data_IF_128933538706
#
_entry.id   IF_128933538706
#
_cell.length_a   1.000
_cell.length_b   1.000
_cell.length_c   1.000
_cell.angle_alpha   90.00
_cell.angle_beta   90.00
_cell.angle_gamma   90.00
#
_symmetry.space_group_name_H-M   'P 1'
#
loop_
_entity.id
_entity.type
_entity.pdbx_description
1 polymer ?
#
# COMPACT_ATOMS: atom_id res chain seq x y z
N UNK A 1 0.73 13.55 -22.85
CA UNK A 1 0.94 15.03 -21.93
C UNK A 1 0.15 16.19 -22.77
N UNK A 2 0.13 16.68 -23.76
CA UNK A 2 -0.83 18.11 -24.56
C UNK A 2 -2.51 18.07 -23.46
N UNK A 3 -2.77 17.02 -23.77
CA UNK A 3 -4.21 17.30 -22.63
C UNK A 3 -4.31 16.67 -21.18
N UNK A 4 -2.83 16.44 -20.90
CA UNK A 4 -3.38 16.64 -19.32
C UNK A 4 -2.76 17.83 -19.07
N UNK A 5 -1.96 18.97 -19.92
CA UNK A 5 -1.48 20.11 -19.46
C UNK A 5 -2.68 20.88 -19.98
N UNK A 6 -3.54 20.86 -21.00
CA UNK A 6 -4.36 21.45 -21.59
C UNK A 6 -5.80 20.99 -19.94
N UNK A 7 -6.17 20.16 -20.03
CA UNK A 7 -6.34 19.76 -18.30
C UNK A 7 -6.22 20.70 -17.18
N UNK A 8 -5.11 20.76 -16.58
CA UNK A 8 -4.79 21.50 -16.04
C UNK A 8 -4.43 22.87 -16.25
N UNK A 9 -5.19 23.50 -16.96
CA UNK A 9 -5.28 24.74 -17.57
C UNK A 9 -4.09 25.57 -17.58
N UNK A 10 -2.83 24.92 -18.09
CA UNK A 10 -1.44 25.41 -18.43
C UNK A 10 -1.05 25.23 -19.70
N UNK A 11 0.50 25.38 -20.09
CA UNK A 11 1.24 25.38 -21.18
C UNK A 11 1.48 23.72 -21.15
N UNK A 12 2.09 23.57 -22.67
CA UNK A 12 2.82 22.34 -22.46
C UNK A 12 4.08 22.68 -21.95
N UNK A 13 4.69 23.84 -22.19
CA UNK A 13 5.89 24.55 -22.11
C UNK A 13 6.08 24.62 -20.49
N UNK A 14 5.41 24.87 -20.01
CA UNK A 14 5.46 25.16 -18.36
C UNK A 14 5.39 23.84 -17.72
N UNK A 15 4.20 22.86 -18.70
CA UNK A 15 4.45 21.45 -18.03
C UNK A 15 5.59 20.84 -18.07
N UNK A 16 6.46 20.92 -19.12
CA UNK A 16 7.53 20.31 -19.39
C UNK A 16 8.71 20.50 -19.10
N UNK A 17 8.63 21.93 -18.48
CA UNK A 17 9.97 22.57 -17.09
C UNK A 17 9.62 21.72 -15.96
N UNK A 18 8.54 21.89 -15.79
CA UNK A 18 8.16 21.43 -14.08
C UNK A 18 8.65 19.97 -14.27
N UNK A 19 8.07 18.90 -15.20
CA UNK A 19 7.84 17.61 -15.01
C UNK A 19 9.04 16.99 -15.78
N UNK A 20 9.29 17.14 -16.68
CA UNK A 20 10.31 17.12 -17.89
C UNK A 20 9.78 16.40 -18.73
N UNK A 21 9.10 14.70 -18.28
CA UNK A 21 8.48 13.87 -19.49
C UNK A 21 7.09 13.74 -18.83
N UNK A 22 6.79 12.46 -19.24
CA UNK A 22 5.49 11.81 -18.61
C UNK A 22 5.79 10.56 -17.10
N UNK A 23 7.31 10.47 -17.04
CA UNK A 23 7.79 9.77 -15.87
C UNK A 23 8.35 10.51 -15.29
N UNK A 24 8.56 11.86 -14.91
CA UNK A 24 8.97 13.29 -13.85
C UNK A 24 7.61 13.29 -13.23
N UNK A 25 6.47 13.52 -14.20
CA UNK A 25 4.90 13.51 -13.96
C UNK A 25 4.68 12.31 -12.59
N UNK A 26 4.51 10.90 -13.20
CA UNK A 26 4.46 10.18 -12.46
C UNK A 26 4.97 10.20 -11.41
N UNK A 27 6.72 10.21 -11.41
CA UNK A 27 6.76 10.12 -10.31
C UNK A 27 6.71 11.39 -9.03
N UNK A 28 6.69 12.80 -9.37
CA UNK A 28 6.18 13.80 -8.92
C UNK A 28 4.43 13.07 -8.31
N UNK A 29 3.80 13.13 -8.97
CA UNK A 29 2.69 12.28 -8.30
C UNK A 29 2.11 11.16 -7.64
N UNK A 30 3.61 10.53 -7.67
CA UNK A 30 3.65 8.98 -6.77
C UNK A 30 3.72 9.40 -5.37
N UNK A 31 5.13 10.65 -5.43
CA UNK A 31 5.40 11.34 -4.20
C UNK A 31 4.41 11.91 -3.42
N UNK A 32 3.51 12.64 -4.35
CA UNK A 32 2.48 13.30 -3.55
C UNK A 32 1.60 12.19 -2.92
N UNK A 33 1.06 11.30 -3.96
CA UNK A 33 0.04 10.43 -3.71
C UNK A 33 0.57 9.54 -2.20
N UNK A 34 1.85 8.91 -2.49
CA UNK A 34 2.50 8.25 -0.99
C UNK A 34 2.42 9.19 0.02
N UNK A 35 3.04 10.61 0.19
CA UNK A 35 3.11 11.10 1.18
C UNK A 35 1.79 11.09 1.89
N UNK A 36 0.83 11.65 1.05
CA UNK A 36 -0.42 11.27 1.86
C UNK A 36 -1.09 10.35 2.82
N UNK A 37 -0.56 8.77 1.88
CA UNK A 37 -1.16 7.80 2.12
C UNK A 37 -0.58 7.54 3.13
N UNK A 38 0.83 7.37 3.23
CA UNK A 38 1.82 7.35 4.34
C UNK A 38 1.04 7.82 5.76
N UNK A 39 1.11 9.38 5.67
CA UNK A 39 0.21 9.84 6.58
C UNK A 39 -1.01 9.36 7.69
N UNK A 40 -2.28 9.39 6.03
CA UNK A 40 -3.43 8.95 6.76
C UNK A 40 -3.12 7.43 7.19
N UNK A 41 -2.20 6.23 6.63
CA UNK A 41 -1.77 4.85 7.49
C UNK A 41 -1.54 4.83 8.69
N UNK A 42 -0.29 5.83 9.00
CA UNK A 42 0.32 5.95 10.34
C UNK A 42 -0.57 6.69 11.40
N UNK A 43 -1.55 7.52 10.96
CA UNK A 43 -2.33 8.34 12.07
C UNK A 43 -3.28 7.18 12.27
N UNK A 44 -3.94 6.34 11.17
CA UNK A 44 -4.81 5.36 11.74
C UNK A 44 -4.37 3.97 12.77
N UNK A 45 -3.29 4.19 12.44
CA UNK A 45 -2.42 3.17 13.08
C UNK A 45 -2.14 3.36 14.74
N UNK A 46 -1.99 5.06 15.01
CA UNK A 46 -2.13 5.60 15.93
C UNK A 46 -3.07 6.08 16.68
N UNK A 47 -3.90 5.83 16.29
CA UNK A 47 -5.11 6.38 16.82
C UNK A 47 -6.36 5.37 17.10
N UNK A 48 -6.26 3.97 17.50
CA UNK A 48 -6.48 2.89 18.03
C UNK A 48 -5.44 2.18 19.31
N UNK A 49 -6.18 1.79 19.71
CA UNK A 49 -5.61 1.30 21.19
C UNK A 49 -5.07 -0.04 21.06
N UNK A 50 -6.20 -1.17 20.45
CA UNK A 50 -5.31 -2.43 19.87
C UNK A 50 -4.57 -2.73 18.80
N UNK A 51 -3.88 -3.68 18.95
CA UNK A 51 -3.09 -4.34 17.87
C UNK A 51 -3.79 -4.78 16.50
N UNK A 52 -5.13 -5.17 16.72
CA UNK A 52 -5.74 -5.97 15.54
C UNK A 52 -6.70 -4.41 15.29
N UNK A 53 -6.80 -3.90 15.88
CA UNK A 53 -7.95 -2.13 15.79
C UNK A 53 -6.83 -1.48 14.90
N UNK A 54 -5.91 -1.85 15.02
CA UNK A 54 -4.98 -1.10 14.25
C UNK A 54 -4.62 -1.46 12.92
N UNK A 55 -4.47 -2.63 12.71
CA UNK A 55 -3.72 -3.82 11.56
C UNK A 55 -5.59 -3.55 10.80
N UNK A 56 -6.68 -3.45 11.45
CA UNK A 56 -8.01 -2.82 10.44
C UNK A 56 -7.69 -1.44 9.91
N UNK A 57 -7.33 -0.77 10.75
CA UNK A 57 -7.37 0.88 10.34
C UNK A 57 -6.35 0.88 9.10
N UNK A 58 -5.55 0.26 9.45
CA UNK A 58 -4.48 0.32 8.48
C UNK A 58 -4.84 0.08 7.11
N UNK A 59 -5.46 -1.41 7.20
CA UNK A 59 -6.03 -1.87 5.68
C UNK A 59 -7.02 -1.10 5.51
N UNK A 60 -8.08 -0.66 6.03
CA UNK A 60 -9.18 0.50 5.64
C UNK A 60 -8.67 1.57 4.93
N UNK A 61 -7.57 2.28 5.38
CA UNK A 61 -6.89 3.42 5.04
C UNK A 61 -6.39 2.80 2.90
N UNK A 62 -6.00 1.96 3.31
CA UNK A 62 -5.32 1.79 2.28
C UNK A 62 -6.25 1.58 0.99
N UNK A 63 -7.03 0.78 1.65
CA UNK A 63 -8.50 0.38 0.55
C UNK A 63 -8.92 1.59 -0.02
N UNK A 64 -9.49 3.00 1.10
CA UNK A 64 -10.07 3.84 1.14
C UNK A 64 -9.09 4.80 -0.18
N UNK A 65 -7.89 4.81 0.25
CA UNK A 65 -7.09 5.84 -0.39
C UNK A 65 -6.83 5.18 -2.26
N UNK A 66 -7.04 3.99 -2.37
CA UNK A 66 -7.07 3.02 -3.47
C UNK A 66 -8.03 3.58 -4.27
N UNK A 67 -9.56 3.08 -3.63
CA UNK A 67 -11.01 3.58 -4.03
C UNK A 67 -10.95 4.94 -4.53
N UNK A 68 -10.75 6.21 -3.97
CA UNK A 68 -10.89 7.68 -4.03
C UNK A 68 -10.19 8.14 -5.82
N UNK A 69 -9.36 7.06 -5.92
CA UNK A 69 -8.68 7.19 -7.36
C UNK A 69 -7.70 6.42 -7.85
N UNK A 70 -9.11 5.62 -8.58
CA UNK A 70 -8.20 4.39 -9.08
C UNK A 70 -7.29 4.07 -10.26
N UNK A 71 -7.86 5.71 -10.69
CA UNK A 71 -6.75 5.37 -12.22
C UNK A 71 -5.10 6.12 -11.58
N UNK A 72 -5.36 6.91 -10.75
CA UNK A 72 -3.94 7.42 -10.03
C UNK A 72 -3.20 6.26 -9.13
N UNK A 73 -4.02 5.72 -9.10
CA UNK A 73 -3.53 4.68 -7.89
C UNK A 73 -2.79 3.46 -8.84
N UNK A 74 -3.16 3.04 -10.20
CA UNK A 74 -2.56 2.20 -10.82
C UNK A 74 -1.37 2.86 -12.15
N UNK A 75 -1.73 4.32 -12.15
CA UNK A 75 -0.89 5.08 -12.81
C UNK A 75 0.59 4.88 -12.19
N UNK A 76 0.49 4.93 -10.66
CA UNK A 76 1.87 4.94 -9.79
C UNK A 76 1.97 3.44 -9.95
N UNK A 77 1.46 2.84 -9.19
CA UNK A 77 1.83 1.15 -9.23
C UNK A 77 1.88 1.00 -10.40
N UNK A 78 2.03 0.94 -11.74
CA UNK A 78 2.14 0.46 -12.37
C UNK A 78 3.42 0.40 -13.28
N UNK A 79 3.96 0.94 -12.26
CA UNK A 79 5.62 0.62 -12.85
C UNK A 79 6.39 -0.89 -11.96
N UNK A 80 6.72 -2.00 -13.25
CA UNK A 80 7.11 -3.58 -12.99
C UNK A 80 8.65 -3.17 -11.43
N UNK A 81 9.15 -1.76 -11.11
CA UNK A 81 9.97 -1.58 -10.03
C UNK A 81 9.46 -1.47 -8.85
N UNK A 82 8.07 -1.58 -8.78
CA UNK A 82 6.97 -1.35 -7.44
C UNK A 82 6.64 -2.87 -6.96
N UNK A 83 7.57 -3.80 -8.26
CA UNK A 83 7.21 -5.28 -7.54
C UNK A 83 7.73 -5.80 -5.92
N UNK A 84 6.69 -5.62 -4.85
CA UNK A 84 7.30 -6.09 -3.52
C UNK A 84 8.36 -6.99 -3.67
N UNK A 85 8.46 -8.14 -4.37
CA UNK A 85 9.28 -9.14 -4.96
C UNK A 85 10.55 -9.28 -5.45
N UNK A 86 10.85 -7.86 -5.74
CA UNK A 86 12.22 -7.85 -6.28
C UNK A 86 13.02 -6.76 -4.97
N UNK A 87 14.40 -7.10 -4.74
CA UNK A 87 15.21 -7.12 -4.10
C UNK A 87 15.83 -5.57 -4.66
N UNK A 88 15.41 -4.57 -4.30
CA UNK A 88 16.20 -3.01 -4.78
C UNK A 88 17.83 -3.01 -4.73
N UNK A 89 18.44 -4.53 -4.03
CA UNK A 89 19.66 -4.70 -4.26
C UNK A 89 20.70 -4.90 -5.66
N UNK A 90 19.75 -5.46 -6.41
CA UNK A 90 20.15 -6.31 -7.30
C UNK A 90 19.95 -5.58 -9.08
N UNK A 91 19.46 -4.48 -9.32
CA UNK A 91 19.43 -3.56 -10.54
C UNK A 91 19.43 -1.88 -10.33
N UNK A 92 20.91 -2.01 -9.99
CA UNK A 92 21.40 -0.15 -9.87
C UNK A 92 20.82 0.81 -10.93
N UNK A 93 19.88 -0.20 -12.31
CA UNK A 93 19.15 1.17 -13.09
C UNK A 93 17.41 1.08 -12.77
N UNK A 94 17.61 0.79 -11.72
CA UNK A 94 15.93 1.14 -11.02
C UNK A 94 15.42 2.00 -10.12
N UNK A 95 16.26 3.14 -10.29
CA UNK A 95 16.55 4.88 -9.75
C UNK A 95 15.57 5.37 -10.47
N UNK A 96 14.09 5.66 -9.65
CA UNK A 96 13.84 7.03 -9.61
C UNK A 96 12.21 7.43 -9.52
N UNK A 97 11.74 5.99 -9.56
CA UNK A 97 10.05 6.47 -9.14
C UNK A 97 9.76 5.19 -8.10
N UNK A 98 10.65 4.33 -7.92
CA UNK A 98 10.16 2.99 -7.11
C UNK A 98 10.97 2.99 -5.85
N UNK A 99 10.99 4.12 -5.87
CA UNK A 99 12.28 4.59 -4.03
C UNK A 99 11.24 4.49 -3.15
N UNK A 100 10.42 5.67 -3.68
CA UNK A 100 8.94 6.74 -2.56
C UNK A 100 8.17 5.25 -1.98
N UNK A 101 7.82 4.61 -2.93
CA UNK A 101 7.20 3.65 -3.06
C UNK A 101 7.77 2.70 -1.84
N UNK A 102 8.85 2.09 -2.17
CA UNK A 102 9.64 1.28 -1.49
C UNK A 102 9.78 1.55 -0.01
N UNK A 103 10.62 2.39 0.30
CA UNK A 103 10.77 2.99 0.89
C UNK A 103 9.73 3.36 2.09
N UNK A 104 8.30 3.71 1.45
CA UNK A 104 6.96 3.47 2.20
C UNK A 104 7.10 1.81 2.91
N UNK A 105 7.14 1.04 1.73
CA UNK A 105 7.10 -0.27 2.41
C UNK A 105 7.65 -0.83 2.86
N UNK A 106 8.53 -0.40 3.26
CA UNK A 106 9.96 -0.92 3.89
C UNK A 106 9.60 -0.23 5.33
N UNK A 107 9.46 1.02 5.53
CA UNK A 107 8.59 1.36 6.46
C UNK A 107 7.60 0.85 7.33
N UNK A 108 6.53 0.77 6.28
CA UNK A 108 5.32 -0.09 7.21
C UNK A 108 5.93 -1.62 7.43
N UNK A 109 7.08 -2.63 6.54
CA UNK A 109 7.16 -3.48 6.89
C UNK A 109 8.09 -3.68 8.08
N UNK A 110 9.04 -2.64 8.58
CA UNK A 110 9.81 -2.29 9.51
C UNK A 110 8.40 -2.18 11.14
N UNK A 111 7.72 -1.19 11.27
CA UNK A 111 6.55 -0.73 11.98
C UNK A 111 5.54 -2.40 12.59
N UNK A 112 4.85 -2.94 11.43
CA UNK A 112 4.78 -4.24 11.04
C UNK A 112 5.24 -4.99 12.26
N UNK A 113 6.87 -5.46 11.61
CA UNK A 113 7.78 -6.28 12.44
C UNK A 113 7.49 -6.20 13.78
N UNK A 114 8.19 -5.17 14.62
CA UNK A 114 7.81 -4.34 15.49
C UNK A 114 6.68 -4.37 16.58
N UNK A 115 5.55 -4.48 16.03
CA UNK A 115 4.36 -4.33 16.47
C UNK A 115 4.51 -5.89 16.66
N UNK A 116 4.47 -6.89 16.09
CA UNK A 116 4.09 -8.10 15.96
C UNK A 116 4.99 -8.90 17.28
N UNK A 117 6.38 -8.52 16.94
CA UNK A 117 7.03 -8.68 17.97
C UNK A 117 6.52 -8.64 19.57
N UNK A 118 6.04 -7.51 19.45
CA UNK A 118 5.58 -6.83 20.80
C UNK A 118 4.36 -7.48 21.27
N UNK A 119 3.17 -7.78 20.16
CA UNK A 119 2.18 -8.54 20.87
C UNK A 119 2.81 -10.25 20.81
N UNK A 120 3.86 -10.64 20.62
CA UNK A 120 4.46 -11.76 20.69
C UNK A 120 5.14 -12.57 21.73
N UNK A 121 5.43 -11.15 22.36
CA UNK A 121 5.90 -11.38 23.95
C UNK A 121 7.97 -11.61 23.07
N UNK A 122 7.98 -11.48 21.61
CA UNK A 122 9.14 -12.05 21.54
C UNK A 122 10.76 -11.06 22.22
N UNK A 123 11.37 -11.15 22.85
CA UNK A 123 12.42 -10.30 23.47
C UNK A 123 13.40 -9.46 22.47
N UNK A 124 14.50 -8.97 22.47
CA UNK A 124 15.06 -8.61 21.73
C UNK A 124 16.42 -9.44 21.37
N UNK A 125 16.40 -10.61 21.99
CA UNK A 125 17.55 -11.40 22.12
C UNK A 125 17.36 -12.72 21.22
N UNK A 126 15.86 -13.12 21.24
CA UNK A 126 15.55 -14.08 20.48
C UNK A 126 14.63 -14.10 18.84
N UNK A 127 15.71 -14.60 18.38
CA UNK A 127 15.27 -15.36 16.95
C UNK A 127 13.89 -15.32 16.81
N UNK A 128 13.36 -14.57 15.73
CA UNK A 128 12.21 -14.80 15.30
C UNK A 128 12.07 -15.81 14.40
N UNK A 129 10.91 -16.69 14.51
CA UNK A 129 11.44 -18.10 13.04
C UNK A 129 11.52 -16.98 12.30
N UNK A 130 12.04 -17.54 10.44
CA UNK A 130 12.26 -17.16 9.79
C UNK A 130 10.40 -16.70 8.74
N UNK A 131 9.71 -17.19 9.05
CA UNK A 131 7.96 -17.42 8.52
C UNK A 131 7.75 -16.19 9.20
N UNK A 132 8.20 -15.84 10.15
CA UNK A 132 7.31 -14.05 11.18
C UNK A 132 8.06 -12.77 10.26
N UNK A 133 9.58 -13.33 9.88
CA UNK A 133 10.19 -12.11 9.23
C UNK A 133 9.09 -11.92 7.98
N UNK A 134 9.18 -12.94 7.15
CA UNK A 134 8.89 -13.02 6.03
C UNK A 134 6.92 -12.62 5.92
N UNK A 135 6.37 -12.66 7.15
CA UNK A 135 5.01 -12.25 7.40
C UNK A 135 4.70 -10.73 7.55
N UNK A 136 5.43 -9.74 7.38
CA UNK A 136 4.64 -7.99 7.35
C UNK A 136 4.78 -8.28 5.50
N UNK A 137 5.48 -8.62 4.87
CA UNK A 137 6.10 -8.19 3.73
C UNK A 137 4.97 -9.08 2.82
N UNK A 138 4.57 -10.63 3.25
CA UNK A 138 3.53 -10.91 2.63
C UNK A 138 2.06 -10.43 3.12
N UNK A 139 1.99 -9.83 3.98
CA UNK A 139 0.78 -9.24 4.50
C UNK A 139 0.36 -8.16 3.86
N UNK A 140 1.59 -7.54 3.09
CA UNK A 140 1.36 -6.10 2.51
C UNK A 140 0.81 -6.51 1.04
N UNK A 141 1.34 -7.40 0.48
CA UNK A 141 1.34 -8.32 -0.48
C UNK A 141 -0.15 -8.76 -1.07
N UNK A 142 -0.74 -9.10 0.06
CA UNK A 142 -2.09 -9.85 0.26
C UNK A 142 -3.25 -8.60 0.14
N UNK A 143 -2.93 -7.57 0.84
CA UNK A 143 -3.73 -6.17 1.13
C UNK A 143 -3.73 -5.74 -0.36
N UNK A 144 -2.65 -5.43 -0.99
CA UNK A 144 -2.02 -5.39 -2.08
C UNK A 144 -3.00 -5.29 -3.13
N UNK A 145 -2.64 -7.17 -3.23
CA UNK A 145 -3.43 -8.14 -4.69
C UNK A 145 -5.07 -8.03 -3.88
N UNK A 146 -5.93 -8.16 -3.21
CA UNK A 146 -7.12 -8.35 -2.81
C UNK A 146 -7.98 -6.45 -2.90
N UNK A 147 -6.96 -5.58 -2.59
CA UNK A 147 -7.47 -4.40 -3.46
C UNK A 147 -7.69 -3.99 -4.58
N UNK A 148 -6.50 -4.53 -5.20
CA UNK A 148 -6.49 -4.27 -6.93
C UNK A 148 -7.43 -5.12 -7.26
N UNK A 149 -7.60 -6.43 -6.58
CA UNK A 149 -8.64 -7.39 -7.67
C UNK A 149 -10.28 -6.92 -7.20
N UNK A 150 -10.23 -6.34 -6.06
CA UNK A 150 -11.57 -5.37 -5.69
C UNK A 150 -11.64 -4.42 -6.49
N UNK A 151 -10.67 -3.36 -6.70
CA UNK A 151 -11.17 -2.31 -7.94
C UNK A 151 -11.23 -2.62 -9.34
N UNK A 152 -11.13 -3.53 -9.76
CA UNK A 152 -11.38 -4.15 -10.78
C UNK A 152 -12.91 -4.84 -11.25
N UNK A 153 -13.34 -5.50 -10.34
CA UNK A 153 -14.57 -6.39 -10.00
C UNK A 153 -15.34 -5.28 -10.54
N UNK A 154 -16.57 -5.84 -11.44
CA UNK A 154 -17.70 -5.35 -11.30
C UNK A 154 -18.25 -4.50 -10.31
N UNK A 155 -19.06 -3.51 -10.68
CA UNK A 155 -19.58 -2.98 -9.59
C UNK A 155 -21.35 -3.59 -9.28
N UNK A 156 -21.19 -4.63 -8.70
CA UNK A 156 -22.35 -5.42 -8.42
C UNK A 156 -22.71 -6.02 -7.38
N UNK A 157 -24.57 -6.32 -7.26
CA UNK A 157 -24.69 -6.29 -5.63
C UNK A 157 -23.90 -7.49 -4.74
N UNK A 158 -23.14 -8.46 -5.06
CA UNK A 158 -22.02 -8.84 -4.73
C UNK A 158 -20.83 -8.45 -4.04
N UNK A 159 -20.81 -7.67 -4.60
CA UNK A 159 -19.00 -6.77 -4.92
C UNK A 159 -19.13 -6.39 -3.17
N UNK A 160 -18.11 -6.93 -2.29
CA UNK A 160 -18.56 -6.48 -1.04
C UNK A 160 -17.96 -4.73 -0.77
N UNK A 161 -18.38 -4.52 0.02
CA UNK A 161 -18.67 -3.13 0.65
C UNK A 161 -17.02 -3.01 0.81
N UNK A 162 -16.39 -1.54 1.12
CA UNK A 162 -15.06 -1.54 1.20
C UNK A 162 -14.88 -1.58 2.79
N UNK A 163 -15.61 -1.43 3.64
CA UNK A 163 -15.68 -1.76 5.07
C UNK A 163 -15.36 -3.32 5.27
N UNK A 164 -16.52 -3.94 4.76
CA UNK A 164 -16.44 -5.63 4.63
C UNK A 164 -15.45 -5.91 3.76
N UNK A 165 -14.78 -5.78 3.06
CA UNK A 165 -13.87 -6.01 2.75
C UNK A 165 -12.24 -5.63 3.67
N UNK A 166 -12.50 -4.92 4.07
CA UNK A 166 -11.22 -4.66 5.00
C UNK A 166 -11.16 -5.62 6.35
N UNK A 167 -12.68 -6.10 7.00
CA UNK A 167 -12.83 -7.13 7.62
C UNK A 167 -12.21 -8.20 7.63
N UNK A 168 -12.55 -8.64 5.79
CA UNK A 168 -12.39 -9.70 5.55
C UNK A 168 -11.02 -9.66 5.53
N UNK A 169 -10.29 -9.29 5.04
CA UNK A 169 -8.51 -9.20 4.85
C UNK A 169 -7.79 -9.30 6.31
N UNK A 170 -8.39 -8.42 7.24
CA UNK A 170 -7.86 -8.48 8.43
C UNK A 170 -8.05 -9.45 9.19
N UNK A 171 -9.46 -10.14 9.25
CA UNK A 171 -9.12 -11.73 9.61
C UNK A 171 -8.21 -12.64 9.01
N UNK A 172 -8.60 -12.67 7.78
CA UNK A 172 -7.38 -13.41 7.18
C UNK A 172 -6.16 -13.30 7.53
N UNK A 173 -5.31 -11.62 7.68
CA UNK A 173 -4.24 -11.90 8.42
C UNK A 173 -3.97 -12.14 9.77
N UNK A 174 -5.06 -12.04 10.43
CA UNK A 174 -4.88 -12.22 11.85
C UNK A 174 -5.29 -14.06 12.29
N UNK A 175 -6.22 -14.53 11.36
CA UNK A 175 -6.66 -16.02 12.02
C UNK A 175 -6.49 -16.82 10.83
N UNK A 176 -5.97 -16.58 9.08
CA UNK A 176 -6.60 -17.08 8.17
C UNK A 176 -7.52 -17.33 7.52
N UNK A 177 -7.21 -18.13 6.49
CA UNK A 177 -8.71 -18.52 6.00
C UNK A 177 -9.61 -19.15 6.28
N UNK A 178 -9.89 -19.72 7.78
CA UNK A 178 -10.89 -20.97 8.19
C UNK A 178 -12.12 -20.02 7.91
N UNK A 179 -12.87 -21.12 7.86
CA UNK A 179 -14.04 -20.90 7.80
C UNK A 179 -14.73 -20.34 8.83
N UNK A 180 -15.67 -19.01 9.28
CA UNK A 180 -15.79 -18.79 10.64
C UNK A 180 -16.96 -19.75 11.17
N UNK A 181 -16.62 -20.53 12.67
CA UNK A 181 -17.58 -21.22 13.15
C UNK A 181 -19.00 -19.86 13.13
N UNK A 182 -20.08 -20.59 12.45
CA UNK A 182 -21.04 -19.96 12.70
C UNK A 182 -21.21 -20.41 14.14
N UNK A 183 -21.48 -19.25 15.43
CA UNK A 183 -22.17 -19.87 16.26
C UNK A 183 -23.62 -19.49 16.48
#
# INVERSE_FOLDING_TARGET
MEEIAAQANTSKSVFYRYFGDKEGLRQALGQYVISNFRTQVLSAARSTAGEGDALHAMVLAYLQMAATSPNIYFFVTANPAADLLTNPAEDPNLETGSGVLNDFFDELTRMMRTRMHNYMGIGSGQRASAALELWPRASIGMVRAAGELWLRAPDTPERPGIEELATSITSWLTHGVAPQATG
#
